data_IF_168188025611
#
_entry.id   IF_168188025611
#
_cell.length_a   1.000
_cell.length_b   1.000
_cell.length_c   1.000
_cell.angle_alpha   90.00
_cell.angle_beta   90.00
_cell.angle_gamma   90.00
#
_symmetry.space_group_name_H-M   'P 1'
#
loop_
_entity.id
_entity.type
_entity.pdbx_description
1 polymer ?
#
# COMPACT_ATOMS: atom_id res chain seq x y z
N UNK A 1 -41.15 19.23 17.20
CA UNK A 1 -40.40 19.89 16.98
C UNK A 1 -39.54 18.85 17.04
N UNK A 2 -38.88 18.25 14.95
CA UNK A 2 -38.58 17.27 14.95
C UNK A 2 -37.08 17.76 14.87
N UNK A 3 -36.03 17.35 15.27
CA UNK A 3 -35.09 17.38 14.89
C UNK A 3 -33.86 16.41 14.02
N UNK A 4 -33.86 16.66 13.04
CA UNK A 4 -33.15 15.77 12.11
C UNK A 4 -31.76 16.07 11.50
N UNK A 5 -31.26 15.33 12.74
CA UNK A 5 -29.37 14.80 12.78
C UNK A 5 -28.85 14.29 10.92
N UNK A 6 -28.39 15.56 10.39
CA UNK A 6 -27.32 15.17 9.36
C UNK A 6 -26.35 14.22 9.72
N UNK A 7 -25.72 13.48 8.87
CA UNK A 7 -24.28 13.37 10.24
C UNK A 7 -23.40 13.85 9.24
N UNK A 8 -22.59 14.75 10.07
CA UNK A 8 -21.04 15.39 10.02
C UNK A 8 -20.50 14.60 8.81
N UNK A 9 -20.08 14.63 8.03
CA UNK A 9 -19.39 14.73 6.97
C UNK A 9 -18.02 15.38 7.13
N UNK A 10 -17.40 14.57 8.18
CA UNK A 10 -15.92 15.01 7.91
C UNK A 10 -15.00 13.60 8.05
N UNK A 11 -14.32 13.33 6.79
CA UNK A 11 -13.30 12.25 5.71
C UNK A 11 -13.45 11.80 4.73
N UNK A 12 -13.37 12.57 3.88
CA UNK A 12 -13.23 12.49 2.64
C UNK A 12 -12.10 11.03 2.40
N UNK A 13 -12.76 10.67 1.81
CA UNK A 13 -11.83 9.10 1.06
C UNK A 13 -10.87 9.93 0.04
N UNK A 14 -9.72 9.50 0.85
CA UNK A 14 -8.56 9.78 -0.30
C UNK A 14 -7.92 8.54 -1.04
N UNK A 15 -8.57 8.77 -2.51
CA UNK A 15 -8.74 7.66 -3.95
C UNK A 15 -7.08 7.89 -3.73
N UNK A 16 -6.22 8.91 -3.97
CA UNK A 16 -5.03 9.01 -3.96
C UNK A 16 -3.96 7.58 -3.23
N UNK A 17 -4.34 7.89 -1.77
CA UNK A 17 -3.54 7.36 -1.08
C UNK A 17 -4.10 5.71 -0.90
N UNK A 18 -5.22 5.14 -1.84
CA UNK A 18 -5.93 3.89 -2.13
C UNK A 18 -5.16 3.38 -3.17
N UNK A 19 -4.66 4.24 -4.16
CA UNK A 19 -4.08 4.33 -5.57
C UNK A 19 -3.00 4.05 -5.29
N UNK A 20 -1.93 4.53 -4.25
CA UNK A 20 -0.67 4.69 -3.68
C UNK A 20 -0.46 3.40 -3.04
N UNK A 21 -1.20 2.50 -2.22
CA UNK A 21 -1.03 1.79 -1.30
C UNK A 21 -1.18 0.34 -2.60
N UNK A 22 -2.10 0.68 -3.77
CA UNK A 22 -2.13 -0.81 -4.53
C UNK A 22 -0.99 -0.76 -5.33
N UNK A 23 -0.06 0.84 -5.95
CA UNK A 23 1.31 0.94 -6.83
C UNK A 23 2.10 0.22 -5.73
N UNK A 24 2.21 0.65 -4.67
CA UNK A 24 3.64 -0.51 -3.80
C UNK A 24 3.23 -1.57 -3.67
N UNK A 25 2.40 -2.26 -3.43
CA UNK A 25 1.80 -3.77 -3.72
C UNK A 25 2.40 -3.89 -5.13
N UNK A 26 1.99 -3.72 -6.03
CA UNK A 26 2.19 -4.34 -7.32
C UNK A 26 3.42 -3.85 -7.59
N UNK A 27 4.37 -2.57 -7.12
CA UNK A 27 5.44 -2.53 -7.09
C UNK A 27 6.70 -3.58 -6.64
N UNK A 28 5.99 -3.87 -5.05
CA UNK A 28 6.72 -5.39 -4.87
C UNK A 28 6.63 -6.28 -5.09
N UNK A 29 5.36 -7.01 -5.79
CA UNK A 29 5.49 -7.69 -6.47
C UNK A 29 6.17 -8.14 -7.68
N UNK A 30 6.31 -7.06 -8.37
CA UNK A 30 6.84 -6.69 -9.67
C UNK A 30 8.69 -7.02 -9.34
N UNK A 31 8.97 -6.71 -8.26
CA UNK A 31 10.24 -7.02 -7.53
C UNK A 31 10.67 -8.09 -6.88
N UNK A 32 9.35 -9.00 -7.00
CA UNK A 32 9.81 -10.62 -6.25
C UNK A 32 8.88 -10.83 -5.35
N UNK A 33 8.65 -9.88 -4.73
CA UNK A 33 8.19 -9.79 -2.79
C UNK A 33 7.15 -11.20 -3.11
N UNK A 34 6.70 -12.17 -2.48
CA UNK A 34 5.74 -12.86 -2.26
C UNK A 34 4.25 -12.14 -1.72
N UNK A 35 3.39 -12.05 -2.46
CA UNK A 35 2.24 -12.10 -2.29
C UNK A 35 1.78 -12.57 -0.89
N UNK A 36 1.86 -13.72 -0.06
CA UNK A 36 1.80 -14.24 1.70
C UNK A 36 2.07 -13.55 2.59
N UNK A 37 3.51 -12.36 1.76
CA UNK A 37 4.28 -11.38 2.93
C UNK A 37 4.41 -9.86 3.06
N UNK A 38 3.31 -9.62 1.97
CA UNK A 38 2.38 -7.83 1.93
C UNK A 38 1.51 -8.32 2.29
N UNK A 39 0.93 -7.24 2.92
CA UNK A 39 -0.36 -7.02 3.91
C UNK A 39 -0.89 -6.06 3.94
N UNK A 40 -1.81 -5.39 3.59
CA UNK A 40 -2.40 -3.77 3.51
C UNK A 40 -3.34 -3.77 4.50
N UNK A 41 -3.20 -2.78 5.40
CA UNK A 41 -4.23 -2.59 6.51
C UNK A 41 -4.72 -1.29 6.40
N UNK A 42 -6.07 -1.02 6.43
CA UNK A 42 -6.71 -0.17 6.29
C UNK A 42 -7.77 0.37 7.82
N UNK A 43 -7.99 1.44 8.14
CA UNK A 43 -8.55 1.76 9.35
C UNK A 43 -10.47 1.62 9.02
N UNK A 44 -10.66 1.97 7.99
CA UNK A 44 -12.26 2.33 7.76
C UNK A 44 -12.70 1.03 6.13
N UNK A 45 -13.74 0.42 6.70
CA UNK A 45 -14.48 -0.29 5.61
C UNK A 45 -14.89 0.02 4.17
N UNK A 46 -14.86 1.76 4.48
CA UNK A 46 -15.18 2.38 3.34
C UNK A 46 -13.61 2.68 2.42
N UNK A 47 -12.62 2.93 3.24
CA UNK A 47 -10.90 2.47 2.46
C UNK A 47 -10.74 1.20 1.45
N UNK A 48 -11.20 0.44 2.71
CA UNK A 48 -11.14 -1.56 2.22
C UNK A 48 -12.03 -1.28 0.81
N UNK A 49 -13.23 -0.99 0.18
CA UNK A 49 -14.34 -1.61 -0.51
C UNK A 49 -13.51 -0.76 -1.66
N UNK A 50 -12.75 1.30 -1.08
CA UNK A 50 -12.20 1.76 -2.63
C UNK A 50 -11.02 1.09 -3.00
N UNK A 51 -9.83 0.53 -2.19
CA UNK A 51 -8.99 0.00 -2.51
C UNK A 51 -9.48 -1.24 -3.33
N UNK A 52 -10.19 -2.66 -2.99
CA UNK A 52 -10.97 -3.08 -3.56
C UNK A 52 -11.38 -3.09 -5.13
N UNK A 53 -11.99 -2.14 -5.07
CA UNK A 53 -12.89 -1.47 -6.55
C UNK A 53 -11.58 -0.89 -7.24
N UNK A 54 -10.45 -0.24 -6.73
CA UNK A 54 -9.01 0.14 -7.74
C UNK A 54 -8.25 -1.24 -8.21
N UNK A 55 -8.94 -2.43 -7.35
CA UNK A 55 -7.80 -3.32 -8.02
C UNK A 55 -8.77 -4.38 -9.06
N UNK A 56 -9.84 -3.92 -8.98
CA UNK A 56 -10.55 -4.38 -9.90
C UNK A 56 -10.53 -3.63 -11.33
N UNK A 57 -10.53 -2.62 -10.83
CA UNK A 57 -9.90 -1.57 -12.37
C UNK A 57 -8.55 -1.91 -12.39
N UNK A 58 -7.45 -2.81 -11.68
CA UNK A 58 -6.40 -2.57 -12.85
C UNK A 58 -6.27 -4.10 -12.78
N UNK A 59 -7.43 -4.63 -12.79
CA UNK A 59 -7.84 -6.23 -13.62
C UNK A 59 -7.12 -7.37 -12.61
N UNK A 60 -6.73 -7.41 -11.31
CA UNK A 60 -6.78 -8.11 -10.25
C UNK A 60 -8.33 -8.52 -9.61
N UNK A 61 -8.32 -9.40 -9.60
CA UNK A 61 -9.45 -10.19 -9.37
C UNK A 61 -9.56 -11.32 -8.43
N UNK A 62 -10.64 -10.91 -7.21
CA UNK A 62 -10.65 -11.73 -5.63
C UNK A 62 -9.75 -13.45 -5.85
N UNK A 63 -10.58 -13.58 -7.27
CA UNK A 63 -10.12 -14.93 -7.52
C UNK A 63 -8.82 -15.36 -8.27
N UNK A 64 -7.89 -14.51 -8.87
CA UNK A 64 -6.69 -14.36 -8.93
C UNK A 64 -5.85 -14.68 -8.23
N UNK A 65 -5.31 -15.93 -8.27
CA UNK A 65 -3.95 -16.82 -7.30
C UNK A 65 -2.94 -15.84 -7.89
N UNK A 66 -1.82 -15.60 -7.12
CA UNK A 66 -0.56 -15.12 -7.11
C UNK A 66 0.21 -16.10 -7.84
N UNK A 67 1.30 -15.53 -8.54
CA UNK A 67 2.15 -16.50 -9.28
C UNK A 67 3.51 -16.14 -9.82
N UNK A 68 4.11 -16.65 -9.32
CA UNK A 68 5.96 -15.78 -8.94
C UNK A 68 7.12 -16.36 -9.88
N UNK A 69 5.82 -17.49 -10.83
CA UNK A 69 6.47 -17.95 -12.69
C UNK A 69 7.05 -16.85 -13.33
N UNK A 70 8.14 -16.52 -14.29
CA UNK A 70 8.50 -15.59 -14.63
C UNK A 70 7.25 -15.64 -15.95
N UNK A 71 7.04 -16.49 -16.69
CA UNK A 71 6.16 -17.15 -17.56
C UNK A 71 4.62 -17.21 -17.81
N UNK A 72 4.32 -16.67 -16.62
CA UNK A 72 3.08 -16.79 -16.28
C UNK A 72 2.32 -15.81 -14.39
N UNK A 73 3.48 -14.81 -14.39
CA UNK A 73 3.53 -13.99 -13.76
C UNK A 73 1.35 -13.64 -13.18
N UNK A 74 1.23 -13.76 -11.90
CA UNK A 74 0.52 -13.05 -11.77
C UNK A 74 0.54 -12.36 -10.14
N UNK A 75 -0.18 -10.91 -10.42
CA UNK A 75 -0.18 -10.00 -8.69
C UNK A 75 -0.65 -11.20 -7.83
N UNK A 76 -2.01 -11.69 -7.86
CA UNK A 76 -2.85 -12.61 -7.25
C UNK A 76 -3.74 -11.29 -5.93
N UNK A 77 -4.92 -11.23 -6.00
CA UNK A 77 -5.13 -10.37 -4.58
C UNK A 77 -4.92 -10.32 -3.33
N UNK A 78 -4.37 -9.38 -2.86
CA UNK A 78 -4.06 -8.88 -1.68
C UNK A 78 -4.36 -9.32 -0.15
N UNK A 79 -3.50 -9.51 0.69
CA UNK A 79 -4.01 -9.33 1.90
C UNK A 79 -4.69 -8.11 2.68
N UNK A 80 -6.19 -8.21 2.22
CA UNK A 80 -6.48 -6.46 3.31
C UNK A 80 -7.17 -6.77 4.45
N UNK A 81 -6.76 -6.15 5.74
CA UNK A 81 -7.23 -6.00 6.39
C UNK A 81 -7.25 -4.80 7.79
N UNK A 82 -7.99 -4.92 8.56
CA UNK A 82 -8.61 -3.53 9.51
C UNK A 82 -7.50 -3.79 10.80
N UNK A 83 -7.02 -2.29 10.71
CA UNK A 83 -5.64 -2.05 11.48
C UNK A 83 -5.63 -2.26 12.82
N UNK A 84 -6.75 -2.99 12.97
CA UNK A 84 -7.25 -3.47 14.72
C UNK A 84 -6.54 -5.38 14.26
N UNK A 85 -7.16 -5.83 13.59
CA UNK A 85 -7.15 -7.02 12.70
C UNK A 85 -5.53 -7.61 12.63
N UNK A 86 -4.70 -6.80 12.31
CA UNK A 86 -3.29 -7.27 11.70
C UNK A 86 -2.63 -7.97 12.33
N UNK A 87 -2.48 -9.03 11.50
CA UNK A 87 -1.11 -10.22 12.20
C UNK A 87 -0.14 -10.32 11.97
N UNK A 88 1.31 -10.54 12.35
CA UNK A 88 2.22 -10.26 12.24
C UNK A 88 2.57 -10.24 10.49
N UNK A 89 3.31 -9.82 9.82
CA UNK A 89 3.72 -9.71 8.79
C UNK A 89 5.64 -9.26 8.42
N UNK A 90 6.22 -9.99 7.07
CA UNK A 90 7.07 -9.18 6.61
C UNK A 90 6.89 -7.97 6.12
N UNK A 91 6.00 -7.36 5.38
CA UNK A 91 5.60 -6.13 5.00
C UNK A 91 4.32 -6.00 5.36
N UNK A 92 4.54 -4.72 5.81
CA UNK A 92 2.83 -3.85 5.84
C UNK A 92 2.67 -2.76 5.40
N UNK A 93 1.74 -2.41 4.46
CA UNK A 93 1.40 -1.33 3.74
C UNK A 93 0.62 -0.72 4.56
N UNK A 94 0.04 0.81 4.73
CA UNK A 94 -0.86 1.09 6.04
C UNK A 94 -1.00 1.99 5.17
N UNK A 95 -2.51 2.49 4.78
CA UNK A 95 -3.01 3.54 4.55
C UNK A 95 -3.27 4.02 6.03
N UNK A 96 -3.02 5.53 6.26
CA UNK A 96 -3.43 6.50 7.12
C UNK A 96 -4.77 7.16 7.45
N UNK A 97 -5.54 7.13 6.27
CA UNK A 97 -6.67 7.55 6.54
C UNK A 97 -7.58 6.63 7.35
N UNK A 98 -8.48 7.72 8.11
CA UNK A 98 -9.40 7.59 9.27
C UNK A 98 -8.31 7.84 10.40
N UNK A 99 -6.85 8.21 9.96
CA UNK A 99 -6.30 8.60 11.30
C UNK A 99 -6.52 7.58 12.07
N UNK A 100 -5.18 6.48 11.66
CA UNK A 100 -5.13 5.39 13.24
C UNK A 100 -4.30 6.03 14.43
N UNK A 101 -4.61 5.73 15.49
CA UNK A 101 -4.03 6.50 16.88
C UNK A 101 -2.40 5.67 17.19
N UNK A 102 -2.08 6.22 18.25
CA UNK A 102 -0.80 5.92 18.23
C UNK A 102 -0.16 4.47 18.86
N UNK A 103 -1.35 4.20 19.40
CA UNK A 103 -1.49 2.35 20.01
C UNK A 103 -1.60 1.77 18.75
N UNK A 104 -2.85 1.70 17.71
CA UNK A 104 -2.17 1.24 16.38
C UNK A 104 -1.04 1.11 15.73
N UNK A 105 -0.48 2.71 15.80
CA UNK A 105 0.83 2.31 14.91
C UNK A 105 1.77 2.13 15.37
N UNK A 106 1.79 1.68 16.89
CA UNK A 106 2.63 1.17 17.49
C UNK A 106 2.82 -0.56 17.01
N UNK A 107 1.88 -0.82 17.46
CA UNK A 107 0.64 -2.62 17.54
C UNK A 107 1.42 -2.68 15.48
N UNK A 108 1.06 -2.06 15.06
CA UNK A 108 2.14 -2.20 13.74
C UNK A 108 3.44 -2.08 13.34
N UNK A 109 3.58 -1.12 14.16
CA UNK A 109 5.41 -1.03 13.85
C UNK A 109 6.11 -2.16 14.61
N UNK A 110 5.49 -2.89 15.76
CA UNK A 110 5.50 -4.65 16.13
C UNK A 110 5.64 -5.65 15.36
N UNK A 111 4.47 -5.46 14.10
CA UNK A 111 3.54 -6.32 13.55
C UNK A 111 4.54 -6.48 12.35
N UNK A 112 5.26 -5.44 11.99
CA UNK A 112 5.97 -5.26 10.75
C UNK A 112 7.29 -5.77 10.61
N UNK A 113 7.90 -6.76 10.12
CA UNK A 113 9.11 -7.23 10.49
C UNK A 113 10.12 -7.03 9.64
N UNK A 114 10.14 -6.81 8.29
CA UNK A 114 10.86 -6.04 7.66
C UNK A 114 10.63 -5.17 7.19
N UNK A 115 9.33 -4.07 6.79
CA UNK A 115 9.27 -3.25 6.22
C UNK A 115 7.92 -2.80 6.64
N UNK A 116 7.89 -1.45 6.82
CA UNK A 116 6.47 -0.82 7.40
C UNK A 116 6.11 0.83 6.41
N UNK A 117 5.51 0.27 5.56
CA UNK A 117 5.09 1.72 5.15
C UNK A 117 4.21 2.45 4.98
N UNK A 118 3.61 3.28 5.71
CA UNK A 118 2.66 4.60 6.32
C UNK A 118 2.46 5.73 4.93
N UNK A 119 1.19 5.47 4.52
CA UNK A 119 1.02 6.20 3.28
C UNK A 119 -0.09 7.11 3.61
N UNK A 120 0.04 8.68 3.32
CA UNK A 120 -0.53 9.46 3.71
C UNK A 120 -0.57 11.20 3.61
N UNK A 121 -1.28 11.96 3.81
CA UNK A 121 -0.63 13.35 3.33
C UNK A 121 -0.31 13.66 5.26
N UNK A 122 0.85 14.45 4.90
CA UNK A 122 1.42 15.51 6.01
C UNK A 122 0.27 16.20 7.00
N UNK A 123 -0.18 16.89 6.55
CA UNK A 123 -1.17 17.56 7.05
C UNK A 123 -2.78 16.56 7.70
N UNK A 124 -2.61 15.52 7.94
CA UNK A 124 -3.79 14.51 8.41
C UNK A 124 -2.85 13.87 9.63
N UNK A 125 -1.92 13.98 10.19
CA UNK A 125 -1.27 13.07 11.19
C UNK A 125 -1.02 14.29 12.53
N UNK A 126 -1.68 12.96 13.36
CA UNK A 126 -1.47 13.73 14.98
C UNK A 126 -0.45 13.53 15.69
N UNK A 127 0.93 12.90 14.87
CA UNK A 127 2.05 12.82 15.84
C UNK A 127 3.36 12.75 14.43
N UNK A 128 4.27 12.89 15.44
CA UNK A 128 5.36 13.70 14.27
C UNK A 128 6.10 12.23 13.64
N UNK A 129 5.71 11.92 13.09
CA UNK A 129 6.15 10.51 11.93
C UNK A 129 6.87 10.95 10.83
N UNK A 130 8.05 10.51 10.59
CA UNK A 130 9.29 10.86 9.64
C UNK A 130 8.59 10.65 8.31
N UNK A 131 8.27 12.13 7.81
CA UNK A 131 7.35 12.00 6.41
C UNK A 131 8.80 12.24 4.83
N UNK A 132 8.30 11.49 3.98
CA UNK A 132 9.20 11.75 2.84
C UNK A 132 8.36 11.08 1.92
N UNK A 133 9.19 11.10 0.38
CA UNK A 133 8.65 10.55 -1.23
C UNK A 133 9.18 9.24 -0.58
N UNK A 134 8.40 8.14 -1.44
CA UNK A 134 9.17 6.90 -1.39
C UNK A 134 10.37 6.87 -2.18
N UNK A 135 10.99 6.22 -2.17
CA UNK A 135 12.58 5.99 -2.51
C UNK A 135 12.89 4.55 -3.24
N UNK A 136 12.20 4.41 -4.42
CA UNK A 136 12.51 3.30 -5.59
C UNK A 136 14.18 3.16 -6.02
N UNK A 137 14.61 1.94 -5.73
CA UNK A 137 15.95 1.48 -6.84
C UNK A 137 15.50 0.74 -7.71
N UNK A 138 16.29 1.13 -9.16
CA UNK A 138 15.32 0.55 -10.30
C UNK A 138 16.27 -0.27 -10.61
N UNK A 139 17.20 -1.13 -10.19
CA UNK A 139 18.00 -2.38 -10.63
C UNK A 139 17.91 -3.37 -8.92
N UNK A 140 17.04 -3.56 -8.08
CA UNK A 140 17.03 -4.25 -6.73
C UNK A 140 16.26 -5.09 -7.13
N UNK A 141 16.39 -6.14 -6.74
CA UNK A 141 15.02 -7.47 -6.48
C UNK A 141 14.67 -7.13 -5.03
N UNK A 142 13.64 -8.19 -4.73
CA UNK A 142 13.64 -8.89 -3.36
C UNK A 142 14.78 -9.71 -2.37
N UNK A 143 15.70 -10.57 -3.67
CA UNK A 143 16.93 -10.59 -2.87
C UNK A 143 18.07 -9.88 -2.76
N UNK A 144 18.01 -8.42 -3.13
CA UNK A 144 19.12 -7.78 -3.24
C UNK A 144 19.50 -7.96 -1.86
N UNK A 145 20.79 -7.99 -1.11
CA UNK A 145 21.41 -8.20 -0.89
C UNK A 145 22.14 -6.65 -0.02
N UNK A 146 22.96 -6.23 -0.93
CA UNK A 146 23.74 -4.59 -0.86
C UNK A 146 22.86 -3.64 -1.79
N UNK A 147 22.39 -2.53 -0.88
CA UNK A 147 22.01 -1.95 -1.38
C UNK A 147 22.84 -0.41 -2.66
N UNK A 148 22.33 -0.61 -4.20
CA UNK A 148 23.23 0.57 -4.40
C UNK A 148 22.51 2.10 -4.70
N UNK A 149 23.09 2.42 -3.18
CA UNK A 149 22.05 4.14 -3.18
C UNK A 149 22.44 5.06 -3.94
N UNK A 150 23.37 5.00 -5.32
CA UNK A 150 23.84 6.38 -6.31
C UNK A 150 22.40 5.85 -7.14
N UNK A 151 21.53 5.18 -7.40
CA UNK A 151 20.51 4.80 -8.13
C UNK A 151 19.13 4.92 -7.50
N UNK A 152 19.07 5.56 -6.41
CA UNK A 152 17.57 5.71 -5.67
C UNK A 152 16.70 6.75 -6.52
N UNK A 153 15.78 6.37 -6.98
CA UNK A 153 14.56 7.20 -7.83
C UNK A 153 13.54 7.80 -6.61
N UNK A 154 13.33 8.57 -6.01
CA UNK A 154 12.32 9.68 -5.23
C UNK A 154 11.20 9.58 -6.26
N UNK A 155 9.92 8.77 -5.62
CA UNK A 155 8.43 9.31 -6.35
C UNK A 155 7.37 9.94 -5.46
N UNK A 156 7.20 11.10 -6.51
CA UNK A 156 6.60 12.42 -5.74
C UNK A 156 5.20 11.96 -5.14
N UNK A 157 4.49 11.16 -6.51
CA UNK A 157 3.23 11.19 -6.39
C UNK A 157 2.74 9.89 -7.09
N UNK A 158 1.13 9.52 -6.83
CA UNK A 158 0.92 8.42 -7.06
C UNK A 158 0.53 8.17 -8.86
N UNK A 159 0.41 9.24 -9.16
CA UNK A 159 0.55 9.35 -10.85
C UNK A 159 1.87 8.97 -11.30
N UNK A 160 3.04 9.97 -10.75
CA UNK A 160 4.30 9.26 -11.17
C UNK A 160 4.83 7.48 -11.10
N UNK A 161 4.10 7.28 -9.60
CA UNK A 161 4.24 5.86 -9.10
C UNK A 161 4.27 4.76 -10.63
N UNK A 162 2.34 5.23 -10.56
CA UNK A 162 1.70 4.50 -11.46
C UNK A 162 2.32 4.45 -13.07
N UNK A 163 3.26 5.61 -13.72
CA UNK A 163 3.70 5.32 -14.21
C UNK A 163 5.02 4.77 -14.65
N UNK A 164 5.69 4.69 -13.30
CA UNK A 164 6.89 4.15 -13.11
C UNK A 164 6.46 2.37 -13.11
N UNK A 165 5.40 2.19 -12.52
CA UNK A 165 4.78 0.74 -12.61
C UNK A 165 4.88 0.28 -13.56
N UNK A 166 4.04 0.85 -14.33
CA UNK A 166 3.33 0.65 -15.88
C UNK A 166 5.35 0.65 -16.59
N UNK A 167 5.75 0.91 -16.18
CA UNK A 167 7.37 0.99 -17.21
C UNK A 167 7.73 -0.28 -16.80
N UNK A 168 7.45 -0.53 -15.70
CA UNK A 168 8.12 -2.33 -14.57
C UNK A 168 7.38 -3.34 -15.65
N UNK A 169 5.99 -3.24 -15.56
CA UNK A 169 5.62 -4.36 -16.26
C UNK A 169 5.61 -4.19 -17.99
N UNK A 170 6.29 -3.56 -18.66
CA UNK A 170 6.36 -3.29 -19.87
C UNK A 170 7.84 -3.85 -20.15
N UNK A 171 8.67 -3.91 -19.16
CA UNK A 171 9.91 -4.70 -19.40
C UNK A 171 9.90 -6.54 -18.94
N UNK A 172 8.89 -6.46 -18.32
CA UNK A 172 8.91 -8.69 -18.48
C UNK A 172 7.89 -8.86 -19.22
N UNK A 173 7.60 -8.57 -20.66
CA UNK A 173 6.74 -9.07 -21.38
C UNK A 173 7.47 -9.15 -22.77
#
# INVERSE_FOLDING_TARGET
MQHIKLPKQKQGLNIDEAKYCILLYKYMRLMGYPTSRILIAVKSEQMRCLIEEILLDHKIGRADRPCDDAGAFCFGWPIIQNVADVFPTDYLIVSCSGVPTLEEYNAMAELARLGLYLVGSESGHTYKIRTGHLEVVQNENHLTREREAPNAKEIINAAEFESYVRSLMKKEN
#
